data_IF_629150333587
#
_entry.id   IF_629150333587
#
_cell.length_a   1.000
_cell.length_b   1.000
_cell.length_c   1.000
_cell.angle_alpha   90.00
_cell.angle_beta   90.00
_cell.angle_gamma   90.00
#
_symmetry.space_group_name_H-M   'P 1'
#
loop_
_entity.id
_entity.type
_entity.pdbx_description
1 polymer ?
#
# COMPACT_ATOMS: atom_id res chain seq x y z
N UNK A 1 -11.07 7.13 -11.86
CA UNK A 1 -10.94 6.99 -10.14
C UNK A 1 -9.29 7.82 -10.05
N UNK A 2 -9.66 8.28 -9.12
CA UNK A 2 -8.21 9.19 -8.43
C UNK A 2 -7.84 9.01 -7.11
N UNK A 3 -6.86 8.76 -6.52
CA UNK A 3 -6.67 9.13 -5.56
C UNK A 3 -5.69 10.49 -5.49
N UNK A 4 -6.33 11.42 -4.57
CA UNK A 4 -5.53 12.63 -4.85
C UNK A 4 -4.46 12.77 -4.15
N UNK A 5 -2.92 13.30 -4.93
CA UNK A 5 -1.71 14.00 -4.26
C UNK A 5 -2.05 15.19 -4.11
N UNK A 6 -0.68 15.83 -3.71
CA UNK A 6 -0.15 17.20 -3.06
C UNK A 6 0.32 17.91 -4.73
N UNK A 7 0.32 16.91 -5.34
CA UNK A 7 0.74 18.05 -6.98
C UNK A 7 -0.62 17.84 -7.80
N UNK A 8 -1.70 17.55 -7.51
CA UNK A 8 -2.73 17.10 -8.30
C UNK A 8 -3.94 18.95 -8.17
N UNK A 9 -2.99 20.01 -8.37
CA UNK A 9 -4.09 21.12 -8.24
C UNK A 9 -4.82 21.34 -9.58
N UNK A 10 -4.83 20.49 -10.51
CA UNK A 10 -5.63 20.94 -11.85
C UNK A 10 -7.04 20.23 -11.33
N UNK A 11 -7.26 19.78 -10.46
CA UNK A 11 -8.54 19.34 -9.84
C UNK A 11 -8.91 21.08 -9.21
N UNK A 12 -8.37 22.46 -8.72
CA UNK A 12 -8.78 23.50 -8.63
C UNK A 12 -9.37 24.13 -9.62
N UNK A 13 -8.88 23.98 -10.71
CA UNK A 13 -9.18 24.47 -11.70
C UNK A 13 -10.67 24.82 -12.12
N UNK A 14 -11.17 25.58 -12.39
CA UNK A 14 -12.65 25.78 -12.89
C UNK A 14 -12.65 25.47 -13.93
N UNK A 15 -12.11 25.28 -14.54
CA UNK A 15 -12.54 24.75 -16.35
C UNK A 15 -12.21 22.86 -16.15
N UNK A 16 -12.03 22.40 -15.01
CA UNK A 16 -11.77 21.01 -15.73
C UNK A 16 -12.62 19.96 -14.94
N UNK A 17 -13.16 19.34 -15.79
CA UNK A 17 -14.25 18.56 -15.42
C UNK A 17 -13.78 17.56 -14.89
N UNK A 18 -14.12 17.17 -13.50
CA UNK A 18 -14.20 16.34 -12.52
C UNK A 18 -14.82 15.33 -13.07
N UNK A 19 -16.19 15.26 -13.61
CA UNK A 19 -16.59 14.38 -14.46
C UNK A 19 -15.75 13.13 -14.87
N UNK A 20 -14.79 13.80 -15.53
CA UNK A 20 -14.05 12.61 -16.37
C UNK A 20 -13.49 11.03 -14.96
N UNK A 21 -13.54 11.69 -13.86
CA UNK A 21 -13.02 10.75 -12.67
C UNK A 21 -14.46 9.96 -12.49
N UNK A 22 -14.51 8.68 -11.91
CA UNK A 22 -16.00 7.69 -11.21
C UNK A 22 -15.73 8.62 -9.91
N UNK A 23 -14.44 8.53 -9.65
CA UNK A 23 -14.35 9.17 -8.23
C UNK A 23 -13.17 10.03 -8.15
N UNK A 24 -13.18 10.63 -7.22
CA UNK A 24 -11.76 11.57 -6.61
C UNK A 24 -11.85 11.44 -4.85
N UNK A 25 -10.84 10.91 -4.59
CA UNK A 25 -11.16 10.57 -3.10
C UNK A 25 -9.60 11.08 -2.50
N UNK A 26 -9.29 11.52 -1.53
CA UNK A 26 -8.12 11.52 -0.59
C UNK A 26 -7.47 10.22 0.14
N UNK A 27 -8.13 9.47 0.79
CA UNK A 27 -8.42 8.18 0.57
C UNK A 27 -9.39 7.57 0.48
N UNK A 28 -9.19 6.04 0.26
CA UNK A 28 -10.37 5.02 -0.07
C UNK A 28 -9.66 3.83 0.01
N UNK A 29 -10.91 2.99 0.25
CA UNK A 29 -10.89 1.52 0.71
C UNK A 29 -11.22 1.07 -0.26
N UNK A 30 -10.97 -0.42 -1.16
CA UNK A 30 -10.98 -1.27 -2.19
C UNK A 30 -11.13 -2.60 -1.40
N UNK A 31 -12.30 -3.67 -1.94
CA UNK A 31 -12.71 -4.62 -1.74
C UNK A 31 -12.11 -5.71 -3.66
N UNK A 32 -10.89 -6.05 -3.53
CA UNK A 32 -10.37 -7.21 -4.33
C UNK A 32 -10.38 -8.69 -4.20
N UNK A 33 -11.25 -8.97 -4.64
CA UNK A 33 -10.81 -10.95 -4.19
C UNK A 33 -11.14 -11.01 -3.09
N UNK A 34 -11.82 -10.33 -2.19
CA UNK A 34 -11.75 -10.64 -0.35
C UNK A 34 -10.75 -9.87 0.50
N UNK A 35 -10.08 -9.32 -0.55
CA UNK A 35 -8.45 -8.28 0.17
C UNK A 35 -9.11 -6.96 0.39
N UNK A 36 -8.76 -6.77 1.49
CA UNK A 36 -9.00 -5.07 1.30
C UNK A 36 -7.99 -4.21 1.01
N UNK A 37 -8.14 -3.18 0.39
CA UNK A 37 -6.73 -2.71 -0.77
C UNK A 37 -7.28 -1.09 0.06
N UNK A 38 -6.36 -0.19 0.76
CA UNK A 38 -6.34 0.76 1.43
C UNK A 38 -5.48 1.73 0.38
N UNK A 39 -6.36 2.61 -0.26
CA UNK A 39 -5.56 2.95 -1.15
C UNK A 39 -5.02 4.73 -0.70
N UNK A 40 -3.71 5.37 -0.60
CA UNK A 40 -3.69 7.33 0.22
C UNK A 40 -2.28 7.38 -0.94
N UNK A 41 -2.53 9.02 -0.85
CA UNK A 41 -1.00 9.29 -2.31
C UNK A 41 0.16 9.04 -0.81
N UNK A 42 -0.34 9.27 0.41
CA UNK A 42 1.01 9.24 1.60
C UNK A 42 1.11 7.60 1.84
N UNK A 43 2.05 7.18 1.92
CA UNK A 43 2.49 6.25 3.00
C UNK A 43 1.49 5.79 4.02
N UNK A 44 0.18 5.52 4.70
CA UNK A 44 -0.26 5.09 6.25
C UNK A 44 0.62 3.98 6.47
N UNK A 45 1.31 3.89 7.67
CA UNK A 45 1.62 3.71 9.13
C UNK A 45 0.53 3.17 9.80
N UNK A 46 0.02 1.95 10.53
CA UNK A 46 -1.47 1.16 10.93
C UNK A 46 -2.04 1.31 10.28
N UNK A 47 -2.51 0.93 9.13
CA UNK A 47 -3.53 1.00 8.20
C UNK A 47 -4.58 0.20 8.28
N UNK A 48 -6.10 0.60 8.41
CA UNK A 48 -7.18 -0.17 8.67
C UNK A 48 -6.81 -1.68 7.90
N UNK A 49 -7.74 -2.45 9.05
CA UNK A 49 -7.17 -4.15 8.32
C UNK A 49 -6.04 -4.58 8.10
N UNK A 50 -4.60 -4.16 8.95
CA UNK A 50 -3.37 -4.63 9.02
C UNK A 50 -3.18 -5.87 9.01
N UNK A 51 -4.04 -6.27 10.43
CA UNK A 51 -3.93 -7.51 11.20
C UNK A 51 -4.18 -8.79 10.55
N UNK A 52 -5.14 -8.45 9.46
CA UNK A 52 -6.10 -9.44 8.90
C UNK A 52 -5.29 -10.54 8.44
N UNK A 53 -5.32 -11.71 8.23
CA UNK A 53 -5.01 -13.03 7.75
C UNK A 53 -5.89 -13.97 7.30
N UNK A 54 -5.78 -14.30 6.07
CA UNK A 54 -6.75 -15.38 5.98
C UNK A 54 -6.84 -16.77 6.58
N UNK A 55 -7.39 -17.76 6.15
CA UNK A 55 -6.82 -19.50 7.08
C UNK A 55 -5.52 -20.10 7.05
N UNK A 56 -5.17 -19.72 5.86
CA UNK A 56 -4.16 -20.13 5.55
C UNK A 56 -2.96 -19.30 6.70
N UNK A 57 -3.04 -18.18 7.09
CA UNK A 57 -2.29 -17.05 7.31
C UNK A 57 -1.44 -16.34 6.57
N UNK A 58 -1.89 -15.92 5.52
CA UNK A 58 -1.82 -15.10 4.29
C UNK A 58 -2.70 -13.57 4.75
N UNK A 59 -1.80 -12.78 4.43
CA UNK A 59 -2.21 -11.06 4.33
C UNK A 59 -3.99 -11.04 3.41
N UNK A 60 -4.63 -10.32 4.00
CA UNK A 60 -5.71 -9.97 3.60
C UNK A 60 -6.32 -8.62 3.58
N UNK A 61 -4.87 -7.73 3.85
CA UNK A 61 -4.65 -6.34 3.30
C UNK A 61 -4.12 -5.51 2.93
N UNK A 62 -3.80 -4.72 2.20
CA UNK A 62 -2.69 -4.15 1.89
C UNK A 62 -2.81 -2.38 1.47
N UNK A 63 -1.89 -2.00 2.27
CA UNK A 63 -1.70 -0.04 1.67
C UNK A 63 -0.74 -0.08 0.66
N UNK A 64 -2.23 0.84 -0.12
CA UNK A 64 -1.02 0.97 -1.82
C UNK A 64 -1.05 2.64 -1.23
N UNK A 65 0.45 2.75 -1.73
CA UNK A 65 0.91 4.49 -1.51
C UNK A 65 1.62 5.08 -3.12
N UNK A 66 2.24 6.43 -3.28
CA UNK A 66 2.85 6.92 -3.84
C UNK A 66 3.51 8.06 -3.02
N UNK A 67 4.11 9.35 -3.39
CA UNK A 67 4.33 9.91 -2.94
C UNK A 67 6.20 9.83 -3.06
N UNK A 68 6.56 9.45 -2.06
CA UNK A 68 7.93 9.17 -1.55
C UNK A 68 8.38 8.91 -2.93
N UNK A 69 8.14 8.08 -3.91
CA UNK A 69 9.33 7.74 -5.23
C UNK A 69 10.29 6.90 -4.68
N UNK A 70 11.23 6.67 -5.58
CA UNK A 70 12.24 5.92 -5.16
C UNK A 70 13.01 6.93 -4.67
N UNK A 71 13.14 7.11 -3.20
CA UNK A 71 13.92 8.26 -2.58
C UNK A 71 14.08 8.00 -1.15
N UNK A 72 15.07 8.59 -0.37
CA UNK A 72 15.08 8.03 1.04
C UNK A 72 13.83 7.39 1.95
N UNK A 73 13.05 8.46 1.93
CA UNK A 73 11.49 8.13 2.17
C UNK A 73 11.31 6.89 1.93
N UNK A 74 11.59 6.24 1.13
CA UNK A 74 10.67 4.74 0.26
C UNK A 74 11.60 3.84 1.24
N UNK A 75 12.71 3.72 1.56
CA UNK A 75 14.13 3.45 2.51
C UNK A 75 13.53 3.23 3.61
N UNK A 76 13.18 4.42 4.47
CA UNK A 76 12.32 4.56 5.48
C UNK A 76 10.96 3.61 5.67
N UNK A 77 10.26 3.80 4.61
CA UNK A 77 9.13 3.26 4.91
C UNK A 77 9.30 1.45 4.42
N UNK A 78 10.28 1.17 4.09
CA UNK A 78 10.52 -0.41 3.98
C UNK A 78 11.59 -0.38 5.27
N UNK A 79 12.35 0.19 6.08
CA UNK A 79 12.75 -0.12 6.82
C UNK A 79 11.49 -0.15 8.28
N UNK A 80 10.57 0.55 7.90
CA UNK A 80 9.49 0.40 9.11
C UNK A 80 8.59 -0.94 8.77
N UNK A 81 8.50 -1.56 7.55
CA UNK A 81 7.67 -2.70 7.34
C UNK A 81 9.14 -3.65 7.80
N UNK A 82 10.10 -4.14 7.82
CA UNK A 82 10.73 -5.18 8.53
C UNK A 82 10.32 -5.20 9.74
N UNK A 83 11.01 -3.99 10.40
CA UNK A 83 11.01 -3.93 11.57
C UNK A 83 9.03 -4.37 12.57
N UNK A 84 8.23 -3.80 12.13
CA UNK A 84 6.72 -4.42 11.88
C UNK A 84 6.68 -5.61 12.21
N UNK A 85 7.11 -6.42 10.71
CA UNK A 85 7.13 -7.56 10.81
C UNK A 85 8.13 -8.79 12.02
N UNK A 86 9.14 -7.90 12.33
CA UNK A 86 9.71 -8.64 13.01
C UNK A 86 9.23 -8.53 14.66
N UNK A 87 8.00 -7.68 14.85
CA UNK A 87 7.62 -7.69 16.19
C UNK A 87 6.68 -8.53 16.30
N UNK A 88 6.01 -9.25 17.35
CA UNK A 88 4.93 -10.45 17.86
C UNK A 88 4.59 -9.93 18.97
N UNK A 89 2.66 -9.98 18.63
CA UNK A 89 1.54 -9.63 19.40
C UNK A 89 1.02 -10.70 19.93
N UNK A 90 0.72 -11.08 20.99
CA UNK A 90 -0.81 -11.45 21.42
C UNK A 90 -1.78 -11.67 20.65
N UNK A 91 -2.37 -12.15 20.51
CA UNK A 91 -3.77 -12.18 19.95
C UNK A 91 -5.03 -12.92 20.78
N UNK A 92 -5.78 -11.98 21.43
CA UNK A 92 -6.85 -12.62 22.25
C UNK A 92 -7.04 -14.47 22.00
N UNK A 93 -7.25 -14.89 23.05
CA UNK A 93 -7.56 -16.54 22.83
C UNK A 93 -6.47 -17.43 21.86
N UNK A 94 -5.27 -16.91 22.04
CA UNK A 94 -4.27 -17.60 21.17
C UNK A 94 -3.13 -17.70 22.83
N UNK A 95 -2.42 -18.46 22.71
CA UNK A 95 -1.13 -18.87 23.47
C UNK A 95 -0.13 -18.24 23.23
N UNK A 96 0.25 -18.21 21.78
CA UNK A 96 1.39 -17.60 21.18
C UNK A 96 1.09 -16.79 20.42
N UNK A 97 2.73 -15.79 20.46
CA UNK A 97 2.57 -14.74 19.70
C UNK A 97 2.60 -14.47 18.53
N UNK A 98 2.03 -13.91 17.67
CA UNK A 98 2.42 -13.97 16.16
C UNK A 98 3.38 -12.70 15.69
N UNK A 99 3.67 -12.69 14.55
CA UNK A 99 4.17 -11.62 13.92
C UNK A 99 3.22 -10.60 13.31
N UNK A 100 3.34 -9.48 13.42
CA UNK A 100 2.62 -8.18 13.12
C UNK A 100 2.48 -8.18 11.48
N UNK A 101 1.68 -8.33 10.89
CA UNK A 101 1.46 -8.05 9.19
C UNK A 101 1.69 -6.86 8.92
N UNK A 102 2.60 -6.74 8.06
CA UNK A 102 2.64 -5.64 7.17
C UNK A 102 3.15 -5.24 6.27
N UNK A 103 2.37 -5.02 5.20
CA UNK A 103 1.93 -4.90 3.79
C UNK A 103 1.80 -3.82 2.90
N UNK A 104 2.31 -2.77 2.58
CA UNK A 104 2.27 -1.60 2.26
C UNK A 104 3.38 -2.05 0.48
N UNK A 105 2.80 -1.32 -0.20
CA UNK A 105 3.23 -1.28 -1.60
C UNK A 105 3.22 0.36 -2.26
N UNK A 106 4.31 0.47 -2.80
CA UNK A 106 4.58 1.82 -3.52
C UNK A 106 4.50 1.54 -4.58
N UNK A 107 3.16 2.40 -5.26
CA UNK A 107 2.58 2.57 -6.44
C UNK A 107 3.36 3.67 -7.22
N UNK A 108 4.57 3.87 -7.25
CA UNK A 108 5.49 4.66 -7.96
C UNK A 108 5.34 4.27 -9.53
N UNK A 109 5.29 5.10 -10.48
CA UNK A 109 4.75 4.66 -11.73
C UNK A 109 6.00 4.03 -12.78
N UNK A 110 6.67 4.26 -12.35
CA UNK A 110 8.14 3.48 -12.60
C UNK A 110 8.69 2.42 -12.36
N UNK A 111 7.82 2.20 -11.22
CA UNK A 111 8.02 0.37 -10.43
C UNK A 111 7.14 -0.28 -11.55
N UNK A 112 6.22 0.39 -12.13
CA UNK A 112 5.35 -0.35 -13.39
C UNK A 112 5.47 -0.16 -14.44
N UNK A 113 6.81 0.45 -14.71
CA UNK A 113 7.14 0.59 -16.48
C UNK A 113 6.16 2.14 -16.80
N UNK A 114 5.60 2.48 -16.22
CA UNK A 114 4.34 3.64 -16.69
C UNK A 114 2.77 2.95 -16.83
N UNK A 115 2.80 1.65 -16.60
CA UNK A 115 1.82 0.76 -16.97
C UNK A 115 0.84 0.22 -16.10
N UNK A 116 -0.61 0.40 -16.13
CA UNK A 116 -1.44 0.15 -15.02
C UNK A 116 -1.60 -1.68 -14.51
N UNK A 117 -1.62 -1.47 -13.44
CA UNK A 117 -1.17 -3.18 -13.08
C UNK A 117 -2.32 -3.59 -11.90
N UNK A 118 -2.49 -4.62 -12.06
CA UNK A 118 -3.19 -5.72 -10.88
C UNK A 118 -3.15 -5.50 -9.69
N UNK A 119 -3.93 -5.58 -8.60
CA UNK A 119 -3.40 -6.12 -6.95
C UNK A 119 -2.19 -7.27 -7.15
N UNK A 120 -2.32 -8.17 -7.91
CA UNK A 120 -1.50 -9.61 -8.07
C UNK A 120 -0.08 -8.82 -8.84
N UNK A 121 -0.32 -8.36 -9.54
CA UNK A 121 1.15 -7.81 -10.18
C UNK A 121 1.54 -7.04 -9.37
N UNK A 122 1.41 -5.92 -8.88
CA UNK A 122 1.85 -4.78 -7.78
C UNK A 122 2.08 -6.03 -6.94
N UNK A 123 1.82 -6.50 -6.03
CA UNK A 123 2.08 -7.54 -5.33
C UNK A 123 3.51 -8.48 -5.72
N UNK A 124 3.55 -9.41 -6.98
CA UNK A 124 4.66 -9.80 -7.47
C UNK A 124 5.77 -8.87 -7.42
N UNK A 125 5.79 -7.47 -8.41
CA UNK A 125 6.78 -6.84 -8.51
C UNK A 125 7.40 -5.82 -7.21
N UNK A 126 6.27 -6.04 -6.44
CA UNK A 126 6.68 -5.16 -5.12
C UNK A 126 7.77 -6.32 -4.23
N UNK A 127 7.33 -7.74 -4.22
CA UNK A 127 8.16 -8.51 -3.49
C UNK A 127 9.20 -8.64 -4.38
N UNK A 128 9.58 -8.54 -5.51
CA UNK A 128 10.72 -8.74 -6.67
C UNK A 128 12.06 -7.66 -6.45
N UNK A 129 10.95 -6.22 -6.57
CA UNK A 129 12.05 -5.29 -5.97
C UNK A 129 12.40 -5.42 -4.96
N UNK A 130 11.83 -5.69 -3.77
CA UNK A 130 12.55 -5.61 -2.55
C UNK A 130 13.60 -6.85 -2.01
N UNK A 131 13.14 -7.89 -2.72
CA UNK A 131 14.22 -8.97 -2.64
C UNK A 131 15.44 -8.34 -3.60
N UNK A 132 15.67 -7.55 -4.52
CA UNK A 132 17.13 -6.92 -5.34
C UNK A 132 17.62 -6.21 -3.93
N UNK A 133 16.75 -5.35 -3.32
CA UNK A 133 17.42 -4.16 -2.45
C UNK A 133 17.91 -5.00 -1.40
N UNK A 134 17.07 -6.01 -0.94
CA UNK A 134 18.18 -6.67 0.39
C UNK A 134 19.40 -7.39 0.13
N UNK A 135 19.54 -7.70 -1.84
CA UNK A 135 21.12 -8.35 -2.22
C UNK A 135 22.00 -7.46 -2.34
N UNK A 136 21.67 -6.02 -2.04
CA UNK A 136 22.97 -4.63 -2.54
C UNK A 136 23.53 -4.68 -1.23
#
# INVERSE_FOLDING_TARGET
MLIQGNHDKFLECRRFDKNHFEWIESYKELNDNNRKVVLCHYPLFCYNGQYRLDAEGAPKSYMLYGHVHNTYDEFLVNEFQKQTRNHKRFIHGKEEAVNIPCNMINCFCMFSDYEPLTLDEWIARDAARRQQMDEI
#
